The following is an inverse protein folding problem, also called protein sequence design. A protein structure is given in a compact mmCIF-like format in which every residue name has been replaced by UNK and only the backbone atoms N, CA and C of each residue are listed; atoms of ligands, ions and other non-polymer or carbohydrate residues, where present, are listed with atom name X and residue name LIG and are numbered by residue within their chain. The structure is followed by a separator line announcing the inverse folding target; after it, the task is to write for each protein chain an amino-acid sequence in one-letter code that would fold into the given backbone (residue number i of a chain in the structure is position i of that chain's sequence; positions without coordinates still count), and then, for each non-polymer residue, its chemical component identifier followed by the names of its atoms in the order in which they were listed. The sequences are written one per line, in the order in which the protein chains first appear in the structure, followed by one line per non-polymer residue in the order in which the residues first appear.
data_IF_640225190480
#
_entry.id   IF_640225190480
#
_cell.length_a   1.000
_cell.length_b   1.000
_cell.length_c   1.000
_cell.angle_alpha   90.00
_cell.angle_beta   90.00
_cell.angle_gamma   90.00
#
_symmetry.space_group_name_H-M   'P 1'
#
loop_
_entity.id
_entity.type
_entity.pdbx_description
1 polymer ?
#
# COMPACT_ATOMS: atom_id res chain seq x y z
N UNK A 1 20.25 23.86 -8.44
CA UNK A 1 20.54 22.70 -7.39
C UNK A 1 19.53 21.86 -7.35
N UNK A 2 19.94 20.85 -7.08
CA UNK A 2 18.97 19.66 -6.20
C UNK A 2 17.52 19.30 -7.22
N UNK A 3 16.83 19.29 -8.82
CA UNK A 3 16.02 18.47 -9.22
C UNK A 3 16.59 16.74 -9.06
N UNK A 4 17.71 16.27 -8.96
CA UNK A 4 17.79 15.26 -9.46
C UNK A 4 17.53 14.23 -8.20
N UNK A 5 17.80 14.64 -7.09
CA UNK A 5 17.39 14.48 -5.49
C UNK A 5 16.27 13.47 -5.54
N UNK A 6 15.30 14.65 -5.94
CA UNK A 6 13.85 14.26 -5.29
C UNK A 6 13.44 13.52 -6.26
N UNK A 7 13.96 12.89 -7.45
CA UNK A 7 12.96 11.87 -8.09
C UNK A 7 13.73 10.14 -7.58
N UNK A 8 15.56 10.20 -7.47
CA UNK A 8 15.51 8.76 -7.17
C UNK A 8 15.18 8.48 -5.49
N UNK A 9 14.54 8.96 -4.64
CA UNK A 9 14.30 8.62 -3.38
C UNK A 9 12.84 8.76 -3.56
N UNK A 10 11.74 9.21 -4.33
CA UNK A 10 10.20 8.89 -4.19
C UNK A 10 9.86 7.30 -4.89
N UNK A 11 10.97 6.79 -5.52
CA UNK A 11 10.73 5.50 -5.79
C UNK A 11 11.19 4.37 -4.62
N UNK A 12 12.17 5.02 -3.93
CA UNK A 12 12.51 3.96 -2.75
C UNK A 12 11.48 3.84 -2.11
N UNK A 13 10.33 4.72 -2.00
CA UNK A 13 9.17 4.44 -0.69
C UNK A 13 8.64 3.01 -0.91
N UNK A 14 8.11 2.55 -1.99
CA UNK A 14 7.52 1.30 -2.54
C UNK A 14 8.58 0.01 -2.01
N UNK A 15 9.68 0.04 -1.71
CA UNK A 15 10.36 -0.73 -2.08
C UNK A 15 10.58 -1.18 -0.52
N UNK A 16 10.74 -0.28 0.19
CA UNK A 16 11.67 -0.31 1.69
C UNK A 16 11.02 -1.56 2.73
N UNK A 17 11.65 -1.65 3.29
CA UNK A 17 11.44 -3.23 3.97
C UNK A 17 11.67 -3.23 5.67
N UNK A 18 11.98 -1.91 5.96
CA UNK A 18 12.39 -1.69 7.52
C UNK A 18 12.06 -0.08 8.00
N UNK A 19 12.04 0.23 9.08
CA UNK A 19 11.32 1.16 9.83
C UNK A 19 12.57 2.23 9.85
N UNK A 20 13.43 1.80 9.65
CA UNK A 20 14.90 2.88 9.79
C UNK A 20 14.51 3.39 8.10
N UNK A 21 14.79 2.51 7.21
CA UNK A 21 14.77 2.72 5.50
C UNK A 21 13.52 4.28 5.49
N UNK A 22 12.29 4.03 6.80
CA UNK A 22 11.03 4.42 6.58
C UNK A 22 11.53 5.59 7.51
N UNK A 23 12.03 5.81 8.13
CA UNK A 23 12.32 7.18 8.89
C UNK A 23 13.60 7.93 8.32
N UNK A 24 14.35 7.29 7.58
CA UNK A 24 15.68 7.87 6.44
C UNK A 24 14.94 8.32 5.36
N UNK A 25 14.15 7.66 4.85
CA UNK A 25 13.04 8.92 3.81
C UNK A 25 12.09 9.60 4.09
N UNK A 26 11.53 9.84 5.77
CA UNK A 26 10.65 10.66 6.10
C UNK A 26 11.67 12.19 6.74
N UNK A 27 12.52 11.76 6.82
CA UNK A 27 13.91 13.03 7.07
C UNK A 27 14.01 13.79 5.87
N UNK A 28 14.40 13.18 4.70
CA UNK A 28 14.50 14.04 4.00
C UNK A 28 13.21 14.76 3.13
N UNK A 29 11.85 14.36 3.56
CA UNK A 29 11.02 15.24 3.45
C UNK A 29 10.30 14.62 2.37
N UNK A 30 10.34 13.29 2.39
CA UNK A 30 9.53 12.45 1.06
C UNK A 30 8.04 12.40 1.80
N UNK A 31 6.96 12.71 1.12
CA UNK A 31 5.91 12.37 0.83
C UNK A 31 5.81 10.78 1.08
N UNK A 32 4.55 10.45 2.28
CA UNK A 32 4.36 9.29 2.45
C UNK A 32 2.98 8.75 1.47
N UNK A 33 2.31 9.51 1.37
CA UNK A 33 1.26 10.01 0.57
C UNK A 33 1.09 9.75 -0.97
N UNK A 34 2.62 9.70 -1.65
CA UNK A 34 3.35 9.95 -3.21
C UNK A 34 2.08 8.47 -3.59
N UNK A 35 2.15 8.83 -4.90
CA UNK A 35 1.30 7.71 -5.69
C UNK A 35 2.47 7.00 -6.71
N UNK A 36 2.29 5.66 -6.69
CA UNK A 36 2.85 5.11 -7.96
C UNK A 36 1.83 5.89 -9.52
N UNK A 37 2.07 5.87 -10.58
CA UNK A 37 1.60 5.84 -12.06
C UNK A 37 0.49 4.93 -12.29
N UNK A 38 0.57 4.40 -11.30
CA UNK A 38 -1.11 3.61 -10.85
C UNK A 38 -2.02 4.10 -9.85
N UNK A 39 -1.78 5.17 -9.31
CA UNK A 39 -2.49 5.79 -8.27
C UNK A 39 -2.35 4.76 -6.82
N UNK A 40 -1.22 4.29 -6.56
CA UNK A 40 -1.00 3.06 -6.02
C UNK A 40 -0.17 3.93 -4.47
N UNK A 41 -0.72 3.75 -3.53
CA UNK A 41 0.68 4.36 -2.21
C UNK A 41 1.24 2.79 -1.75
N UNK A 42 2.45 3.17 -1.04
CA UNK A 42 3.85 2.28 -0.39
C UNK A 42 3.17 1.44 0.42
N UNK A 43 1.35 0.91 0.55
CA UNK A 43 1.09 0.01 1.56
C UNK A 43 0.75 -0.87 0.56
N UNK A 44 0.48 -0.99 -1.08
CA UNK A 44 -0.14 -1.67 -1.91
C UNK A 44 0.88 -2.62 -2.33
N UNK A 45 2.56 -2.48 -1.90
CA UNK A 45 3.71 -2.89 -2.00
C UNK A 45 4.31 -3.38 -0.99
N UNK A 46 3.75 -2.75 0.27
CA UNK A 46 4.11 -3.17 1.92
C UNK A 46 3.69 -4.90 1.83
N UNK A 47 4.93 -5.77 2.73
CA UNK A 47 4.52 -7.04 2.97
C UNK A 47 5.01 -7.30 4.06
N UNK A 48 5.66 -6.02 5.48
CA UNK A 48 5.87 -6.03 6.38
C UNK A 48 5.01 -5.88 7.44
N UNK A 49 4.40 -6.11 8.09
CA UNK A 49 3.20 -5.97 9.28
C UNK A 49 3.83 -4.73 9.91
N UNK A 50 5.20 -4.63 10.46
CA UNK A 50 5.41 -3.82 11.58
C UNK A 50 5.80 -2.72 10.81
N UNK A 51 6.04 -2.84 9.64
CA UNK A 51 6.42 -1.30 9.05
C UNK A 51 4.94 -1.10 7.82
N UNK A 52 4.01 -1.97 7.94
CA UNK A 52 2.85 -1.64 8.04
C UNK A 52 2.36 0.02 8.70
N UNK A 53 2.09 -0.49 10.19
CA UNK A 53 2.09 0.03 11.44
C UNK A 53 2.75 1.08 11.50
N UNK A 54 4.04 1.23 10.88
CA UNK A 54 4.60 2.73 10.82
C UNK A 54 4.49 3.44 9.82
N UNK A 55 4.17 3.32 8.58
CA UNK A 55 3.77 3.82 7.68
C UNK A 55 2.18 4.07 7.90
N UNK A 56 1.45 3.80 8.60
CA UNK A 56 -0.06 4.17 9.53
C UNK A 56 -0.05 4.96 10.28
N UNK A 57 0.88 4.86 11.26
CA UNK A 57 1.38 6.01 12.60
C UNK A 57 2.12 7.36 11.43
N UNK A 58 2.82 7.30 10.44
CA UNK A 58 3.30 8.22 9.73
C UNK A 58 2.08 9.15 9.10
N UNK A 59 0.72 8.45 8.83
CA UNK A 59 -0.36 9.42 8.26
C UNK A 59 -0.46 8.70 6.74
N UNK A 60 -0.15 7.69 6.37
CA UNK A 60 -0.54 7.47 5.15
C UNK A 60 -1.98 7.03 5.01
N UNK A 61 -2.34 7.59 3.75
CA UNK A 61 -3.95 7.01 3.56
C UNK A 61 -3.80 5.60 3.44
N UNK A 62 -4.33 5.03 4.48
CA UNK A 62 -5.01 3.85 4.89
C UNK A 62 -6.00 3.15 3.55
N UNK A 63 -7.35 4.21 2.73
CA UNK A 63 -8.50 4.23 2.13
C UNK A 63 -7.77 4.53 0.66
N UNK A 64 -6.29 4.92 0.49
CA UNK A 64 -5.98 5.14 -0.91
C UNK A 64 -7.12 4.03 -2.11
N UNK A 65 -7.08 4.66 -3.16
CA UNK A 65 -7.41 3.51 -4.42
C UNK A 65 -6.58 3.62 -5.38
N UNK A 66 -6.34 2.42 -6.30
CA UNK A 66 -5.44 2.95 -7.46
C UNK A 66 -6.78 2.88 -8.59
N UNK A 67 -5.90 2.93 -10.10
CA UNK A 67 -6.70 3.30 -11.02
C UNK A 67 -7.89 2.47 -11.13
N UNK A 68 -7.93 1.14 -10.73
CA UNK A 68 -9.28 0.34 -10.82
C UNK A 68 -10.22 0.49 -10.10
N UNK A 69 -9.98 1.37 -8.77
CA UNK A 69 -11.07 1.75 -7.50
C UNK A 69 -10.73 0.40 -6.61
N UNK A 70 -8.78 -0.23 -6.66
CA UNK A 70 -8.83 -1.02 -5.64
C UNK A 70 -7.96 -0.24 -4.82
N UNK A 71 -8.49 -0.59 -3.31
CA UNK A 71 -7.43 -0.43 -2.28
C UNK A 71 -6.16 -1.24 -1.92
N UNK A 72 -5.58 -1.82 -0.53
CA UNK A 72 -4.27 -2.24 -0.90
C UNK A 72 -5.14 -3.76 -0.08
N UNK A 73 -6.10 -3.88 0.08
CA UNK A 73 -6.97 -5.17 0.36
C UNK A 73 -6.83 -6.48 -0.91
N UNK A 74 -6.78 -5.47 -1.93
CA UNK A 74 -6.87 -6.79 -3.21
C UNK A 74 -5.88 -7.42 -3.41
N UNK A 75 -4.17 -6.75 -3.11
CA UNK A 75 -2.86 -7.09 -3.18
C UNK A 75 -2.49 -7.77 -2.07
N UNK A 76 -3.39 -7.94 -0.87
CA UNK A 76 -3.06 -8.78 0.19
C UNK A 76 -2.52 -9.77 -0.14
N UNK A 77 -1.53 -10.28 0.44
CA UNK A 77 -0.98 -12.29 0.06
C UNK A 77 -1.46 -12.39 1.52
N UNK A 78 -0.71 -11.87 2.76
CA UNK A 78 -0.59 -12.68 3.92
C UNK A 78 -1.63 -12.11 5.19
N UNK A 79 -2.28 -13.23 5.73
CA UNK A 79 -2.75 -13.16 6.77
C UNK A 79 -2.49 -11.88 7.75
N UNK A 80 -1.03 -12.04 8.08
CA UNK A 80 -0.68 -10.39 9.05
C UNK A 80 -0.70 -9.40 8.31
N UNK A 81 -0.84 -9.62 7.28
CA UNK A 81 -0.72 -8.09 6.68
C UNK A 81 -1.82 -7.69 6.40
N UNK A 82 -3.07 -8.53 6.00
CA UNK A 82 -4.60 -8.26 6.30
C UNK A 82 -5.02 -7.80 7.86
N UNK A 83 -4.51 -8.75 8.72
CA UNK A 83 -4.89 -8.09 10.30
C UNK A 83 -4.65 -7.07 10.99
N UNK A 84 -3.29 -6.39 10.06
CA UNK A 84 -3.27 -5.00 10.43
C UNK A 84 -3.62 -3.96 9.56
N UNK A 85 -3.83 -4.20 7.95
CA UNK A 85 -4.72 -3.23 7.73
C UNK A 85 -5.97 -3.48 7.76
N UNK A 86 -6.86 -4.36 8.57
CA UNK A 86 -8.84 -4.43 9.02
C UNK A 86 -8.85 -3.79 10.65
N UNK A 87 -7.39 -3.90 11.62
CA UNK A 87 -6.89 -3.21 12.63
C UNK A 87 -7.38 -1.84 12.69
N UNK A 88 -6.65 -1.37 11.22
CA UNK A 88 -6.12 0.15 10.97
C UNK A 88 -7.19 0.64 10.37
N UNK A 89 -8.39 0.48 10.11
CA UNK A 89 -9.48 1.11 9.37
C UNK A 89 -9.16 1.16 8.19
N UNK A 90 -8.84 0.36 6.99
CA UNK A 90 -9.24 0.25 5.61
C UNK A 90 -10.75 -0.53 5.45
N UNK A 91 -11.25 -0.20 4.94
CA UNK A 91 -12.55 0.20 4.19
C UNK A 91 -12.81 -1.52 3.48
N UNK A 92 -12.95 -2.63 3.94
CA UNK A 92 -13.42 -3.73 3.76
C UNK A 92 -14.11 -4.49 3.06
N UNK A 93 -14.78 -3.27 2.57
CA UNK A 93 -16.31 -3.92 1.59
C UNK A 93 -16.15 -2.64 0.43
N UNK A 94 -14.80 -2.22 -0.13
CA UNK A 94 -14.56 -1.72 -1.07
C UNK A 94 -15.01 -2.15 -2.52
N UNK A 95 -15.33 -1.72 -2.92
CA UNK A 95 -15.43 -2.35 -4.69
C UNK A 95 -15.10 -1.51 -5.86
N UNK A 96 -14.22 -2.63 -6.79
CA UNK A 96 -13.25 -1.93 -7.73
C UNK A 96 -14.43 -1.50 -8.70
N UNK A 97 -13.77 -1.04 -9.87
CA UNK A 97 -14.78 -0.26 -10.77
C UNK A 97 -15.77 -1.43 -11.48
N UNK A 98 -15.45 -2.85 -10.90
CA UNK A 98 -16.49 -3.78 -11.60
C UNK A 98 -17.76 -4.61 -10.32
N UNK A 99 -17.47 -3.78 -9.59
CA UNK A 99 -18.28 -3.74 -8.05
C UNK A 99 -17.32 -5.42 -7.48
N UNK A 100 -16.60 -5.48 -7.39
CA UNK A 100 -15.64 -6.80 -6.70
C UNK A 100 -15.08 -6.27 -5.93
N UNK A 101 -15.29 -6.77 -4.33
CA UNK A 101 -14.37 -6.63 -3.24
C UNK A 101 -13.05 -7.42 -3.44
N UNK A 102 -12.00 -7.09 -1.93
CA UNK A 102 -10.99 -7.75 -2.44
C UNK A 102 -11.31 -9.31 -2.38
N UNK A 103 -11.78 -9.84 -0.89
CA UNK A 103 -12.36 -11.46 -0.78
C UNK A 103 -13.29 -12.02 -2.36
N UNK A 104 -13.84 -11.53 -3.12
CA UNK A 104 -14.46 -11.86 -4.81
C UNK A 104 -13.09 -12.06 -5.62
N UNK A 105 -12.10 -10.92 -5.36
CA UNK A 105 -10.62 -11.24 -5.90
C UNK A 105 -9.23 -12.59 -5.53
N UNK A 106 -9.87 -13.01 -4.10
CA UNK A 106 -9.46 -13.88 -3.62
C UNK A 106 -9.83 -15.01 -4.10
N UNK A 107 -11.09 -15.27 -3.97
CA UNK A 107 -12.05 -16.58 -4.15
C UNK A 107 -11.81 -17.46 -5.68
N UNK A 108 -11.62 -15.86 -6.77
CA UNK A 108 -10.93 -16.27 -8.24
C UNK A 108 -9.35 -16.61 -8.49
N UNK A 109 -8.79 -16.36 -7.45
CA UNK A 109 -7.19 -16.64 -7.56
C UNK A 109 -6.98 -17.69 -6.88
N UNK A 110 -7.94 -18.58 -5.92
CA UNK A 110 -7.61 -19.98 -5.18
C UNK A 110 -8.62 -21.14 -6.16
N UNK A 111 -9.40 -20.53 -7.68
CA UNK A 111 -9.73 -21.05 -8.27
C UNK A 111 -8.95 -21.34 -9.46
N UNK A 112 -8.16 -22.09 -9.52
CA UNK A 112 -7.82 -22.97 -11.07
C UNK A 112 -8.50 -23.17 -12.01
N UNK A 113 -9.34 -22.33 -12.91
CA UNK A 113 -10.01 -22.60 -13.72
C UNK A 113 -11.15 -23.25 -13.47
N UNK A 114 -12.14 -24.01 -14.43
CA UNK A 114 -12.20 -23.90 -15.81
C UNK A 114 -10.90 -24.81 -16.41
#
# INVERSE_FOLDING_TARGET
MNQKLKNNDSHNLFRIKSSEELSKLLSTGTDINMLTSSGQNALFHCKYPELMKEMINAGININQTDTLDRNALFYTLFPETLSVLTEHGIDINHTDTLGRNAFFTLMTLNLPGY
#
